data_IF_751729019850
#
_entry.id   IF_751729019850
#
_cell.length_a   1.000
_cell.length_b   1.000
_cell.length_c   1.000
_cell.angle_alpha   90.00
_cell.angle_beta   90.00
_cell.angle_gamma   90.00
#
_symmetry.space_group_name_H-M   'P 1'
#
loop_
_entity.id
_entity.type
_entity.pdbx_description
1 polymer ?
#
# COMPACT_ATOMS: atom_id res chain seq x y z
N UNK A 1 -40.74 -29.85 44.77
CA UNK A 1 -39.19 -29.84 44.95
C UNK A 1 -38.92 -29.10 43.43
N UNK A 2 -39.04 -27.68 43.12
CA UNK A 2 -38.98 -27.11 41.88
C UNK A 2 -37.96 -26.22 41.33
N UNK A 3 -37.06 -26.06 42.06
CA UNK A 3 -36.03 -24.83 41.94
C UNK A 3 -34.42 -25.76 41.92
N UNK A 4 -34.60 -26.67 40.46
CA UNK A 4 -33.25 -26.88 39.77
C UNK A 4 -33.37 -26.92 38.40
N UNK A 5 -34.04 -26.14 37.85
CA UNK A 5 -33.88 -26.23 36.68
C UNK A 5 -33.38 -24.29 35.55
N UNK A 6 -33.11 -23.49 36.97
CA UNK A 6 -32.96 -22.08 36.49
C UNK A 6 -31.23 -22.13 36.15
N UNK A 7 -30.35 -22.83 36.25
CA UNK A 7 -29.26 -22.44 36.75
C UNK A 7 -28.06 -22.84 35.70
N UNK A 8 -28.35 -23.28 34.47
CA UNK A 8 -27.98 -24.17 33.46
C UNK A 8 -27.69 -22.75 32.40
N UNK A 9 -28.21 -21.41 32.37
CA UNK A 9 -28.29 -20.75 31.32
C UNK A 9 -27.58 -19.59 31.39
N UNK A 10 -26.36 -19.35 31.79
CA UNK A 10 -26.09 -18.13 32.00
C UNK A 10 -24.81 -18.33 31.97
N UNK A 11 -24.18 -18.90 30.80
CA UNK A 11 -22.44 -19.31 31.02
C UNK A 11 -22.21 -19.48 29.05
N UNK A 12 -23.05 -18.20 28.28
CA UNK A 12 -22.46 -17.67 26.93
C UNK A 12 -21.35 -16.58 27.41
N UNK A 13 -20.72 -17.03 28.22
CA UNK A 13 -19.41 -16.04 28.28
C UNK A 13 -19.18 -15.58 27.41
N UNK A 14 -19.32 -13.69 26.74
CA UNK A 14 -19.08 -12.75 25.21
C UNK A 14 -17.22 -13.31 25.33
N UNK A 15 -16.80 -14.00 24.21
CA UNK A 15 -15.83 -14.60 23.72
C UNK A 15 -15.17 -13.70 22.35
N UNK A 16 -16.46 -12.61 21.53
CA UNK A 16 -15.97 -11.83 20.81
C UNK A 16 -14.76 -10.69 21.20
N UNK A 17 -13.63 -10.54 20.83
CA UNK A 17 -12.67 -9.64 20.92
C UNK A 17 -11.29 -9.96 20.26
N UNK A 18 -11.46 -10.11 19.40
CA UNK A 18 -10.14 -10.03 18.46
C UNK A 18 -10.06 -10.14 16.64
N UNK A 19 -11.53 -8.99 16.70
CA UNK A 19 -11.33 -9.16 15.11
C UNK A 19 -10.40 -8.19 14.70
N UNK A 20 -8.98 -8.92 14.25
CA UNK A 20 -7.93 -8.47 13.81
C UNK A 20 -8.51 -7.97 11.79
N UNK A 21 -9.23 -6.71 11.86
CA UNK A 21 -9.47 -6.12 10.76
C UNK A 21 -9.00 -6.75 9.45
N UNK A 22 -9.33 -8.29 8.96
CA UNK A 22 -9.01 -8.70 7.45
C UNK A 22 -9.07 -7.64 6.83
N UNK A 23 -7.70 -7.59 5.67
CA UNK A 23 -7.77 -6.78 4.88
C UNK A 23 -8.55 -7.15 3.72
N UNK A 24 -9.01 -6.89 2.99
CA UNK A 24 -9.98 -7.27 1.92
C UNK A 24 -9.05 -6.54 0.85
N UNK A 25 -7.95 -7.69 -0.48
CA UNK A 25 -7.27 -6.88 -0.97
C UNK A 25 -7.25 -7.35 -2.29
N UNK A 26 -9.11 -7.58 -2.70
CA UNK A 26 -9.50 -7.94 -3.91
C UNK A 26 -10.45 -6.34 -4.04
N UNK A 27 -10.85 -5.86 -2.96
CA UNK A 27 -11.50 -4.57 -3.01
C UNK A 27 -10.59 -3.55 -2.93
N UNK A 28 -9.58 -3.32 -2.22
CA UNK A 28 -8.27 -2.53 -2.34
C UNK A 28 -8.12 -2.94 -4.11
N UNK A 29 -7.23 -3.91 -4.20
CA UNK A 29 -7.23 -4.07 -5.78
C UNK A 29 -8.42 -3.13 -6.74
N UNK A 30 -9.44 -3.38 -6.62
CA UNK A 30 -10.67 -2.94 -7.68
C UNK A 30 -10.57 -1.17 -7.07
N UNK A 31 -10.08 -0.71 -5.88
CA UNK A 31 -10.43 0.18 -5.79
C UNK A 31 -8.96 1.16 -5.90
N UNK A 32 -7.96 0.52 -6.14
CA UNK A 32 -6.50 1.01 -6.73
C UNK A 32 -6.64 1.42 -8.67
N UNK A 33 -7.27 0.24 -8.95
CA UNK A 33 -7.54 0.51 -10.32
C UNK A 33 -8.19 1.10 -10.68
N UNK A 34 -9.62 1.14 -10.14
CA UNK A 34 -10.43 2.38 -10.35
C UNK A 34 -9.98 4.43 -10.14
N UNK A 35 -8.61 4.45 -8.89
CA UNK A 35 -8.14 5.22 -9.01
C UNK A 35 -6.62 5.51 -9.85
N UNK A 36 -6.27 4.30 -10.57
CA UNK A 36 -5.81 4.51 -11.56
C UNK A 36 -5.59 5.56 -12.79
N UNK A 37 -7.01 6.01 -12.99
CA UNK A 37 -7.09 6.30 -14.45
C UNK A 37 -6.92 5.94 -15.80
N UNK A 38 -6.54 6.66 -16.52
CA UNK A 38 -6.10 6.59 -18.39
C UNK A 38 -5.27 5.32 -18.53
N UNK A 39 -4.02 5.55 -17.82
CA UNK A 39 -2.93 4.85 -17.94
C UNK A 39 -3.33 2.67 -17.78
N UNK A 40 -2.08 2.72 -18.44
CA UNK A 40 -1.46 0.76 -19.04
C UNK A 40 -1.68 0.39 -17.67
N UNK A 41 -2.46 -0.23 -17.18
CA UNK A 41 -1.80 -1.37 -16.02
C UNK A 41 -0.83 -2.12 -16.56
N UNK A 42 0.34 -1.88 -15.08
CA UNK A 42 1.42 -2.99 -15.78
C UNK A 42 1.36 -3.95 -14.31
N UNK A 43 1.21 -3.31 -12.64
CA UNK A 43 1.42 -4.31 -11.64
C UNK A 43 0.67 -4.01 -10.62
N UNK A 44 0.31 -4.47 -9.55
CA UNK A 44 -0.04 -4.40 -8.30
C UNK A 44 0.81 -4.75 -7.28
N UNK A 45 1.03 -4.49 -5.92
CA UNK A 45 1.91 -5.11 -5.21
C UNK A 45 0.60 -4.48 -3.75
N UNK A 46 0.88 -6.36 -3.13
CA UNK A 46 0.08 -5.92 -1.62
C UNK A 46 0.89 -5.39 -0.61
N UNK A 47 0.62 -4.82 0.06
CA UNK A 47 1.17 -4.19 1.36
C UNK A 47 0.46 -4.68 2.60
N UNK A 48 1.06 -5.49 3.63
CA UNK A 48 0.66 -5.91 4.33
C UNK A 48 1.82 -5.71 6.00
N UNK A 49 1.38 -5.30 6.64
CA UNK A 49 2.40 -4.54 7.58
C UNK A 49 1.77 -5.02 8.81
N UNK A 50 2.69 -6.11 9.83
CA UNK A 50 1.98 -6.53 10.62
C UNK A 50 2.96 -6.09 12.19
N UNK A 51 2.54 -5.66 13.14
CA UNK A 51 2.77 -4.96 14.14
C UNK A 51 4.14 -6.29 15.07
N UNK A 52 5.20 -6.59 14.58
CA UNK A 52 6.25 -7.21 15.32
C UNK A 52 6.75 -6.66 16.33
N UNK A 53 6.37 -6.74 17.47
CA UNK A 53 6.75 -6.63 18.79
C UNK A 53 7.84 -6.40 19.23
N UNK A 54 8.69 -6.99 18.22
CA UNK A 54 10.73 -7.46 17.91
C UNK A 54 11.34 -6.21 17.62
N UNK A 55 10.92 -4.74 17.06
CA UNK A 55 11.81 -3.89 17.42
C UNK A 55 12.10 -3.53 15.83
N UNK A 56 11.82 -4.00 14.65
CA UNK A 56 12.24 -3.59 13.70
C UNK A 56 10.72 -2.83 13.07
N UNK A 57 10.70 -1.24 12.37
CA UNK A 57 9.31 -0.65 11.62
C UNK A 57 9.63 -1.39 10.53
N UNK A 58 7.97 -2.11 10.51
CA UNK A 58 8.13 -2.86 8.94
C UNK A 58 7.85 -2.52 8.22
N UNK A 59 8.53 -1.95 7.28
CA UNK A 59 8.61 -1.86 5.94
C UNK A 59 8.66 -3.17 4.88
N UNK A 60 7.59 -2.92 3.81
CA UNK A 60 7.60 -3.87 2.83
C UNK A 60 8.36 -2.74 1.50
N UNK A 61 9.13 -3.72 0.89
CA UNK A 61 10.13 -3.24 -0.34
C UNK A 61 10.01 -4.14 -1.74
N UNK A 62 9.44 -3.90 -2.32
CA UNK A 62 9.32 -4.61 -3.93
C UNK A 62 10.88 -4.01 -5.05
N UNK A 63 11.24 -4.92 -5.62
CA UNK A 63 12.14 -4.42 -6.81
C UNK A 63 11.01 -4.17 -7.83
N UNK A 64 11.31 -3.26 -8.74
CA UNK A 64 10.44 -3.10 -10.02
C UNK A 64 11.52 -2.48 -11.25
N UNK A 65 11.17 -3.15 -12.13
CA UNK A 65 11.78 -2.44 -13.60
C UNK A 65 10.86 -1.67 -13.85
N UNK A 66 11.70 -0.52 -14.31
CA UNK A 66 11.24 0.39 -15.13
C UNK A 66 12.10 1.03 -16.53
N UNK A 67 11.50 1.09 -17.50
CA UNK A 67 12.38 1.61 -18.90
C UNK A 67 12.15 2.87 -18.96
N UNK A 68 12.96 3.33 -19.31
CA UNK A 68 13.36 4.86 -19.71
C UNK A 68 12.50 5.51 -20.64
N UNK A 69 12.22 6.44 -20.81
CA UNK A 69 11.22 7.48 -21.68
C UNK A 69 9.90 6.75 -21.32
N UNK A 70 9.72 6.79 -20.11
CA UNK A 70 8.89 6.66 -19.26
C UNK A 70 7.78 7.15 -18.63
N UNK A 71 7.14 7.98 -18.34
CA UNK A 71 5.86 8.68 -17.05
C UNK A 71 5.20 7.36 -16.71
N UNK A 72 5.19 7.16 -15.60
CA UNK A 72 4.67 5.89 -14.58
C UNK A 72 3.95 6.83 -13.86
N UNK A 73 2.73 6.23 -13.23
CA UNK A 73 1.62 6.38 -11.95
C UNK A 73 2.27 5.43 -11.01
N UNK A 74 2.33 5.71 -9.95
CA UNK A 74 2.01 5.28 -8.58
C UNK A 74 0.70 5.39 -7.59
N UNK A 75 -0.10 4.44 -7.88
CA UNK A 75 -1.23 4.88 -7.03
C UNK A 75 -1.44 3.81 -5.70
N UNK A 76 -2.15 4.33 -4.32
CA UNK A 76 -2.09 3.25 -3.64
C UNK A 76 -3.26 3.25 -2.65
N UNK A 77 -4.00 2.54 -2.16
CA UNK A 77 -5.43 2.81 -2.00
C UNK A 77 -5.05 1.95 -0.56
N UNK A 78 -5.73 2.72 0.98
CA UNK A 78 -5.17 1.70 2.33
C UNK A 78 -6.45 1.08 2.40
N UNK A 79 -6.32 0.22 3.51
CA UNK A 79 -6.92 -0.66 4.22
C UNK A 79 -8.28 0.52 5.20
N UNK A 80 -9.48 0.46 5.30
CA UNK A 80 -10.11 1.31 5.81
C UNK A 80 -9.78 1.12 7.51
N UNK A 81 -9.34 0.08 7.88
CA UNK A 81 -9.30 -0.40 9.37
C UNK A 81 -7.63 0.46 9.62
N UNK A 82 -6.79 0.93 8.67
CA UNK A 82 -5.90 1.88 9.03
C UNK A 82 -5.55 2.87 9.80
N UNK A 83 -5.09 3.37 11.12
CA UNK A 83 -4.88 4.02 11.40
C UNK A 83 -4.62 5.51 10.84
N UNK A 84 -3.70 5.29 9.97
CA UNK A 84 -2.88 5.91 9.47
C UNK A 84 -2.37 5.45 8.09
N UNK A 85 -1.87 6.66 7.05
CA UNK A 85 -1.85 6.41 5.33
C UNK A 85 -0.73 5.89 5.25
N UNK A 86 -0.40 5.33 4.30
CA UNK A 86 0.50 4.38 4.12
C UNK A 86 1.65 5.22 3.12
N UNK A 87 3.36 5.00 3.31
CA UNK A 87 3.85 6.04 2.97
C UNK A 87 4.47 4.99 1.64
N UNK A 88 4.34 5.85 0.70
CA UNK A 88 5.07 5.34 -0.71
C UNK A 88 6.20 5.95 -1.24
N UNK A 89 7.17 5.34 -1.08
CA UNK A 89 8.55 5.37 -1.88
C UNK A 89 9.10 5.15 -2.81
N UNK A 90 9.82 6.03 -3.71
CA UNK A 90 10.31 5.04 -4.87
C UNK A 90 12.16 5.47 -4.67
N UNK A 91 12.88 4.50 -5.06
CA UNK A 91 14.86 4.82 -4.50
C UNK A 91 14.93 3.77 -5.85
N UNK A 92 16.38 4.74 -5.79
CA UNK A 92 17.49 4.24 -6.71
C UNK A 92 18.77 4.23 -5.65
N UNK A 93 18.89 2.95 -5.51
CA UNK A 93 19.96 2.22 -4.43
C UNK A 93 18.85 2.66 -3.56
N UNK A 94 20.21 3.79 -2.09
CA UNK A 94 19.53 4.05 -1.30
C UNK A 94 19.31 5.79 -1.50
N UNK A 95 19.48 6.50 -2.47
CA UNK A 95 18.78 7.58 -3.35
C UNK A 95 16.94 7.73 -3.33
N UNK A 96 16.16 8.40 -2.67
CA UNK A 96 14.54 8.53 -2.32
C UNK A 96 15.18 9.58 -3.43
N UNK A 97 14.02 8.98 -4.60
CA UNK A 97 13.55 9.57 -6.06
C UNK A 97 11.81 10.67 -5.45
N UNK A 98 11.05 9.78 -5.13
CA UNK A 98 9.72 10.27 -5.17
C UNK A 98 9.08 9.39 -3.97
N UNK A 99 8.54 10.82 -3.10
CA UNK A 99 7.33 9.88 -2.31
C UNK A 99 5.85 10.71 -2.46
N UNK A 100 4.93 9.67 -1.76
CA UNK A 100 3.42 10.12 -1.88
C UNK A 100 3.38 11.68 -0.74
N UNK A 101 4.47 11.91 0.36
CA UNK A 101 4.59 12.61 1.43
C UNK A 101 5.30 14.16 0.47
N UNK A 102 4.47 15.34 0.33
CA UNK A 102 4.87 16.40 -0.09
C UNK A 102 4.49 17.19 0.35
N UNK A 103 5.01 18.88 1.06
CA UNK A 103 5.17 19.66 2.07
C UNK A 103 4.53 19.20 2.99
N UNK A 104 4.43 18.03 3.38
CA UNK A 104 3.65 17.72 4.58
C UNK A 104 1.97 17.13 5.03
N UNK A 105 1.84 17.18 3.12
CA UNK A 105 0.96 16.29 3.06
C UNK A 105 0.64 15.07 2.20
N UNK A 106 0.15 14.12 2.53
CA UNK A 106 0.02 12.87 2.46
C UNK A 106 -1.40 13.03 0.93
N UNK A 107 -0.38 12.26 -0.15
CA UNK A 107 -1.17 11.97 -1.31
C UNK A 107 -1.43 10.56 -1.75
N UNK A 108 -2.41 10.11 -2.03
CA UNK A 108 -2.72 8.66 -3.10
C UNK A 108 -2.02 8.07 -3.94
N UNK A 109 -1.36 9.13 -4.59
CA UNK A 109 -0.19 8.85 -5.69
C UNK A 109 0.96 9.41 -6.03
N UNK A 110 1.89 9.24 -7.21
CA UNK A 110 2.68 10.05 -7.57
C UNK A 110 3.24 9.84 -9.03
N UNK A 111 3.34 10.85 -9.33
CA UNK A 111 4.22 10.21 -10.84
C UNK A 111 5.65 10.28 -11.36
N UNK A 112 6.10 9.61 -11.77
CA UNK A 112 7.61 9.37 -12.42
C UNK A 112 7.93 9.10 -13.54
N UNK A 113 8.83 10.32 -14.06
CA UNK A 113 9.59 9.80 -15.60
C UNK A 113 10.71 9.22 -15.40
N UNK A 114 10.88 8.11 -15.18
CA UNK A 114 12.43 7.44 -15.59
C UNK A 114 13.22 7.93 -16.76
N UNK A 115 14.27 8.12 -16.49
CA UNK A 115 15.26 8.15 -17.21
C UNK A 115 15.91 7.30 -17.90
N UNK A 116 16.40 5.94 -17.07
CA UNK A 116 17.37 5.21 -17.54
C UNK A 116 16.42 3.94 -17.00
N UNK A 117 16.92 2.91 -17.68
CA UNK A 117 16.15 1.93 -17.85
C UNK A 117 16.75 0.34 -16.64
N UNK A 118 16.34 0.55 -15.58
CA UNK A 118 16.57 -0.13 -14.03
C UNK A 118 15.99 -0.75 -13.48
N UNK A 119 16.54 -1.39 -12.50
CA UNK A 119 15.65 -1.77 -11.07
C UNK A 119 15.83 -0.27 -10.14
N UNK A 120 14.41 -0.41 -9.96
CA UNK A 120 14.35 0.80 -8.65
C UNK A 120 13.49 -0.70 -7.25
N UNK A 121 13.72 0.52 -6.21
CA UNK A 121 13.28 -0.11 -5.30
C UNK A 121 11.83 0.74 -4.42
N UNK A 122 10.99 -0.03 -4.50
CA UNK A 122 9.20 0.54 -4.23
C UNK A 122 9.53 -0.13 -2.29
N UNK A 123 9.22 1.12 -1.57
CA UNK A 123 9.14 1.18 -0.52
C UNK A 123 7.70 1.41 0.39
N UNK A 124 7.45 0.79 1.55
CA UNK A 124 5.97 0.77 1.96
C UNK A 124 6.35 0.68 3.18
N UNK A 125 6.00 2.12 4.17
CA UNK A 125 5.83 2.13 5.56
C UNK A 125 4.70 2.67 6.26
N UNK A 126 4.11 2.53 7.24
CA UNK A 126 3.13 2.85 8.32
C UNK A 126 4.14 4.33 9.07
N UNK A 127 3.56 5.36 9.15
CA UNK A 127 3.93 6.40 10.83
C UNK A 127 4.25 5.50 11.71
N UNK A 128 5.40 5.52 12.30
CA UNK A 128 5.56 4.73 13.66
C UNK A 128 5.46 3.56 14.00
N UNK A 129 5.70 2.75 12.64
CA UNK A 129 5.79 1.18 11.88
C UNK A 129 4.96 1.00 12.64
N UNK A 130 3.42 1.73 12.15
CA UNK A 130 2.39 0.75 13.04
C UNK A 130 1.93 -0.24 11.49
N UNK A 131 1.15 -1.24 12.20
CA UNK A 131 0.43 -1.91 11.40
C UNK A 131 -0.56 -2.01 10.63
N UNK A 132 -0.78 -1.91 9.32
CA UNK A 132 -2.15 -1.50 8.23
C UNK A 132 -1.58 -1.91 6.97
N UNK A 133 -2.80 -2.52 5.91
CA UNK A 133 -2.52 -3.06 4.91
C UNK A 133 -2.64 -1.45 3.64
N UNK A 134 -2.57 -2.04 2.47
CA UNK A 134 -2.87 -1.20 1.27
C UNK A 134 -2.67 -2.05 -0.02
N UNK A 135 -2.89 -1.48 -0.86
CA UNK A 135 -2.81 -1.89 -2.39
C UNK A 135 -2.03 -0.88 -3.30
N UNK A 136 -1.52 -0.91 -3.95
CA UNK A 136 -1.28 -0.07 -4.67
C UNK A 136 -0.75 -0.53 -5.94
N UNK A 137 -0.89 0.27 -7.18
CA UNK A 137 -0.94 0.48 -8.75
C UNK A 137 0.22 0.44 -9.43
N UNK A 138 1.26 0.46 -10.21
CA UNK A 138 1.82 0.84 -11.30
C UNK A 138 1.03 1.23 -12.45
N UNK A 139 1.37 2.01 -13.24
CA UNK A 139 0.86 1.61 -14.54
C UNK A 139 1.54 2.77 -15.22
N UNK A 140 1.82 2.62 -16.54
CA UNK A 140 2.51 3.22 -17.53
C UNK A 140 1.32 4.39 -18.11
N UNK A 141 1.85 5.98 -18.25
CA UNK A 141 1.25 6.86 -18.43
C UNK A 141 1.28 7.31 -19.53
N UNK A 142 2.53 7.20 -19.57
CA UNK A 142 3.11 7.65 -21.44
C UNK A 142 4.71 7.26 -22.19
N UNK A 143 4.31 6.36 -22.97
CA UNK A 143 5.83 6.59 -23.32
C UNK A 143 6.18 7.11 -24.60
N UNK A 144 7.71 7.67 -24.33
CA UNK A 144 7.99 9.51 -24.68
C UNK A 144 9.11 8.75 -26.15
N UNK A 145 8.67 9.33 -27.35
CA UNK A 145 9.64 9.10 -28.48
C UNK A 145 11.19 9.83 -28.03
N UNK A 146 11.70 9.47 -28.93
CA UNK A 146 13.37 10.10 -29.52
C UNK A 146 13.48 11.29 -28.96
N UNK A 147 14.15 12.19 -28.62
CA UNK A 147 14.16 13.84 -28.71
C UNK A 147 12.88 14.71 -27.83
N UNK A 148 11.80 13.27 -27.60
CA UNK A 148 10.53 14.07 -26.89
C UNK A 148 10.96 14.41 -25.40
N UNK A 149 10.50 14.97 -24.18
CA UNK A 149 10.48 15.38 -22.93
C UNK A 149 12.01 15.45 -22.44
N UNK A 150 13.01 15.73 -23.31
CA UNK A 150 14.10 15.52 -23.10
C UNK A 150 15.01 14.28 -22.53
N UNK A 151 14.80 13.54 -23.75
CA UNK A 151 15.30 12.40 -24.07
C UNK A 151 15.78 12.13 -25.01
#
# INVERSE_FOLDING_TARGET
MRKLIFTLLLLVGVGFSGANAQCNHEALLKDALAQMGDGQYIKDFIVDLKNDKGGESGTVKYSVILNSRSQYKFNVVNGSANSEKVHMQLYDGDKLLVSNKAQGKMYSAFGFVCRSTKVYSLVFSFPEGNEGCARAVLSLQKQFAAGEGGF
#
